data_IF_001217215920
#
_entry.id   IF_001217215920
#
_cell.length_a   1.000
_cell.length_b   1.000
_cell.length_c   1.000
_cell.angle_alpha   90.00
_cell.angle_beta   90.00
_cell.angle_gamma   90.00
#
_symmetry.space_group_name_H-M   'P 1'
#
loop_
_entity.id
_entity.type
_entity.pdbx_description
1 polymer ?
#
# COMPACT_ATOMS: atom_id res chain seq x y z
N UNK A 1 -6.71 0.15 22.75
CA UNK A 1 -7.57 0.54 21.52
C UNK A 1 -6.17 0.43 20.40
N UNK A 2 -5.94 -0.68 19.86
CA UNK A 2 -4.78 -0.53 18.97
C UNK A 2 -4.88 0.46 17.99
N UNK A 3 -4.32 1.37 17.96
CA UNK A 3 -4.07 2.33 16.77
C UNK A 3 -4.47 1.51 15.10
N UNK A 4 -5.10 1.92 14.73
CA UNK A 4 -5.42 1.18 13.34
C UNK A 4 -3.86 1.98 12.34
N UNK A 5 -3.17 1.02 11.29
CA UNK A 5 -2.18 1.61 10.35
C UNK A 5 -2.49 2.30 9.44
N UNK A 6 -3.88 2.25 8.94
CA UNK A 6 -4.14 3.08 7.87
C UNK A 6 -4.55 5.18 8.64
N UNK A 7 -4.09 4.95 9.66
CA UNK A 7 -4.11 6.29 10.27
C UNK A 7 -2.66 7.32 10.63
N UNK A 8 -1.64 6.27 10.12
CA UNK A 8 -0.15 6.53 10.22
C UNK A 8 -0.09 7.15 8.46
N UNK A 9 -0.49 6.38 7.49
CA UNK A 9 -0.59 6.48 6.14
C UNK A 9 -0.76 8.17 6.26
N UNK A 10 -0.12 8.84 5.09
CA UNK A 10 -0.04 10.47 5.20
C UNK A 10 -0.71 10.45 3.57
N UNK A 11 -1.25 11.49 3.26
CA UNK A 11 -1.56 11.60 1.55
C UNK A 11 -0.24 12.21 0.79
N UNK A 12 -0.15 11.87 0.02
CA UNK A 12 0.56 12.86 -1.06
C UNK A 12 0.69 14.21 -1.12
N UNK A 13 1.79 15.05 -1.19
CA UNK A 13 1.26 16.59 -0.94
C UNK A 13 0.82 17.08 -2.13
N UNK A 14 0.80 16.76 -3.35
CA UNK A 14 0.15 17.62 -4.67
C UNK A 14 -1.47 16.68 -4.77
N UNK A 15 -1.53 15.57 -4.24
CA UNK A 15 -3.17 15.11 -4.21
C UNK A 15 -4.07 16.34 -3.86
N UNK A 16 -5.24 16.74 -4.55
CA UNK A 16 -6.13 17.42 -4.07
C UNK A 16 -6.71 17.29 -2.96
N UNK A 17 -7.03 17.98 -1.88
CA UNK A 17 -8.00 17.91 -0.42
C UNK A 17 -9.25 16.83 -0.82
N UNK A 18 -9.94 17.06 -1.87
CA UNK A 18 -11.55 16.60 -2.24
C UNK A 18 -11.15 15.15 -2.57
N UNK A 19 -10.29 14.73 -3.33
CA UNK A 19 -9.50 13.63 -3.77
C UNK A 19 -9.25 12.17 -2.85
N UNK A 20 -8.56 13.77 -1.91
CA UNK A 20 -7.45 12.81 -0.46
C UNK A 20 -8.85 12.18 0.07
N UNK A 21 -9.66 13.21 0.92
CA UNK A 21 -10.96 12.94 1.38
C UNK A 21 -11.49 11.62 0.62
N UNK A 22 -11.61 11.42 -0.39
CA UNK A 22 -12.39 9.94 -1.32
C UNK A 22 -11.59 9.19 -0.56
N UNK A 23 -10.21 9.03 -1.47
CA UNK A 23 -9.40 7.95 -1.04
C UNK A 23 -9.69 7.56 0.52
N UNK A 24 -9.47 8.19 1.63
CA UNK A 24 -9.37 7.56 2.91
C UNK A 24 -10.80 7.20 3.49
N UNK A 25 -12.38 7.89 2.87
CA UNK A 25 -13.21 7.59 2.82
C UNK A 25 -13.45 5.75 2.46
N UNK A 26 -12.86 5.74 1.22
CA UNK A 26 -12.86 4.58 0.59
C UNK A 26 -12.07 3.23 1.26
N UNK A 27 -10.79 3.97 1.31
CA UNK A 27 -10.18 2.71 2.61
C UNK A 27 -10.64 2.28 3.89
N UNK A 28 -11.15 3.15 4.60
CA UNK A 28 -11.89 3.09 5.78
C UNK A 28 -12.91 2.23 5.20
N UNK A 29 -14.10 2.82 4.75
CA UNK A 29 -15.09 2.06 4.80
C UNK A 29 -14.99 0.34 3.94
N UNK A 30 -13.71 0.30 2.92
CA UNK A 30 -13.87 -1.24 2.56
C UNK A 30 -12.76 -1.57 3.57
N UNK A 31 -12.07 -1.47 3.83
CA UNK A 31 -11.02 -2.05 4.59
C UNK A 31 -10.05 -1.07 5.66
N UNK A 32 -11.23 -1.16 6.70
CA UNK A 32 -9.93 -0.18 7.81
C UNK A 32 -9.22 -0.80 9.02
N UNK A 33 -8.76 -2.05 8.53
CA UNK A 33 -7.80 -2.52 9.17
C UNK A 33 -6.85 -3.63 7.95
N UNK A 34 -6.61 -3.16 6.69
CA UNK A 34 -6.32 -4.03 5.79
C UNK A 34 -4.54 -4.36 6.22
N UNK A 35 -3.73 -3.06 6.67
CA UNK A 35 -2.60 -3.69 7.08
C UNK A 35 -2.45 -3.33 8.34
N UNK A 36 -3.42 -4.10 9.33
CA UNK A 36 -3.04 -3.83 10.70
C UNK A 36 -2.33 -5.48 10.92
N UNK A 37 -2.38 -6.08 9.67
CA UNK A 37 -2.24 -7.94 9.83
C UNK A 37 -1.29 -7.79 9.00
N UNK A 38 -0.89 -9.20 8.62
CA UNK A 38 -0.34 -9.37 7.21
C UNK A 38 -1.29 -9.45 6.02
N UNK A 39 -1.32 -8.72 5.16
CA UNK A 39 -2.04 -8.53 3.48
C UNK A 39 -1.53 -9.72 2.95
N UNK A 40 -2.49 -10.44 2.44
CA UNK A 40 -2.32 -10.81 0.95
C UNK A 40 -2.35 -9.64 -0.01
N UNK A 41 -1.58 -9.90 -1.29
CA UNK A 41 -1.34 -8.88 -2.27
C UNK A 41 -1.60 -10.11 -3.76
N UNK A 42 -2.45 -10.05 -4.17
CA UNK A 42 -2.70 -10.86 -5.86
C UNK A 42 -1.72 -10.50 -6.63
N UNK A 43 -1.60 -8.78 -6.80
CA UNK A 43 -0.53 -8.51 -7.57
C UNK A 43 0.29 -7.22 -7.29
N UNK A 44 1.11 -7.16 -7.18
CA UNK A 44 2.59 -6.05 -6.91
C UNK A 44 3.09 -5.54 -7.51
N UNK A 45 4.00 -4.16 -7.92
CA UNK A 45 4.74 -3.74 -8.50
C UNK A 45 5.62 -2.57 -7.89
N UNK A 46 6.95 -2.36 -7.53
CA UNK A 46 8.04 -2.36 -7.10
C UNK A 46 8.50 -1.41 -7.98
N UNK A 47 9.13 0.08 -7.55
CA UNK A 47 9.71 0.85 -8.13
C UNK A 47 10.62 1.50 -7.17
N UNK A 48 12.20 1.66 -7.51
CA UNK A 48 12.64 2.86 -7.00
C UNK A 48 13.41 4.05 -7.30
N UNK A 49 13.36 4.87 -6.90
CA UNK A 49 14.19 6.78 -7.21
C UNK A 49 14.97 6.56 -6.72
N UNK A 50 16.43 6.65 -7.18
CA UNK A 50 17.61 7.13 -6.38
C UNK A 50 17.89 6.21 -4.63
N UNK A 51 17.49 5.12 -4.59
CA UNK A 51 17.94 4.44 -3.57
C UNK A 51 17.10 5.29 -2.53
N UNK A 52 16.48 6.55 -2.28
CA UNK A 52 15.73 7.08 -1.52
C UNK A 52 14.16 7.00 -0.99
N UNK A 53 13.65 6.63 -2.20
CA UNK A 53 12.08 6.63 -2.50
C UNK A 53 11.74 5.11 -3.36
N UNK A 54 11.01 4.27 -2.21
CA UNK A 54 10.28 3.21 -3.18
C UNK A 54 8.59 3.75 -3.26
N UNK A 55 8.26 3.49 -4.45
CA UNK A 55 6.95 3.52 -4.80
C UNK A 55 6.41 1.75 -4.94
N UNK A 56 5.26 1.36 -3.86
CA UNK A 56 5.02 0.44 -4.29
C UNK A 56 3.55 0.56 -4.69
N UNK A 57 3.10 -0.09 -5.36
CA UNK A 57 1.87 -0.48 -6.35
C UNK A 57 0.76 -1.78 -5.45
N UNK A 58 -0.04 -1.81 -4.90
CA UNK A 58 -0.47 -2.43 -4.61
C UNK A 58 -2.11 -2.88 -5.07
N UNK A 59 -2.51 -4.13 -5.40
CA UNK A 59 -3.84 -4.52 -5.67
C UNK A 59 -4.13 -5.79 -4.42
N UNK A 60 -5.14 -4.38 -3.76
CA UNK A 60 -5.79 -4.95 -2.87
C UNK A 60 -6.45 -6.04 -3.06
N UNK A 61 -7.08 -7.05 -2.18
CA UNK A 61 -7.93 -8.02 -1.83
C UNK A 61 -9.50 -7.34 -2.32
N UNK A 62 -10.43 -7.98 -3.16
CA UNK A 62 -11.70 -7.28 -3.49
C UNK A 62 -12.24 -6.85 -2.34
N UNK A 63 -13.37 -6.12 -1.99
CA UNK A 63 -14.30 -5.48 -0.74
C UNK A 63 -15.06 -7.05 -0.79
N UNK A 64 -15.27 -6.93 0.56
CA UNK A 64 -15.78 -7.95 1.23
C UNK A 64 -17.22 -7.69 1.70
N UNK A 65 -17.24 -6.21 1.91
CA UNK A 65 -18.34 -5.72 2.74
C UNK A 65 -19.26 -5.30 2.19
N UNK A 66 -20.53 -6.24 2.57
CA UNK A 66 -21.71 -6.06 2.19
C UNK A 66 -22.55 -5.10 2.22
N UNK A 67 -22.07 -4.06 3.11
CA UNK A 67 -22.59 -2.79 3.36
C UNK A 67 -22.33 -1.74 2.68
N UNK A 68 -21.00 -1.58 1.30
CA UNK A 68 -20.27 -1.07 0.64
C UNK A 68 -20.78 -0.73 -0.64
N UNK A 69 -20.97 0.52 -0.85
CA UNK A 69 -21.49 0.56 -2.53
C UNK A 69 -20.09 -0.26 -3.50
N UNK A 70 -19.21 -0.81 -2.91
CA UNK A 70 -17.83 -1.21 -3.38
C UNK A 70 -17.91 -2.82 -3.68
N UNK A 71 -18.81 -3.38 -2.74
CA UNK A 71 -18.77 -4.68 -2.79
C UNK A 71 -17.81 -5.44 -4.22
N UNK A 72 -16.99 -6.39 -4.22
CA UNK A 72 -16.64 -7.26 -4.96
C UNK A 72 -15.67 -6.48 -6.16
N UNK A 73 -15.66 -4.93 -5.76
CA UNK A 73 -14.68 -4.35 -6.78
C UNK A 73 -13.62 -4.42 -6.02
N UNK A 74 -12.23 -4.43 -6.80
CA UNK A 74 -10.85 -4.33 -6.81
C UNK A 74 -10.30 -2.55 -6.78
N UNK A 75 -9.08 -2.91 -6.51
CA UNK A 75 -8.59 -1.27 -6.23
C UNK A 75 -6.93 -1.67 -6.11
N UNK A 76 -6.24 -0.67 -6.83
CA UNK A 76 -4.84 -0.71 -7.07
C UNK A 76 -4.62 0.48 -6.41
N UNK A 77 -3.68 0.21 -4.70
CA UNK A 77 -3.25 1.90 -3.79
C UNK A 77 -1.69 1.50 -4.48
N UNK A 78 -0.95 2.90 -4.83
CA UNK A 78 0.17 3.42 -4.65
C UNK A 78 0.49 4.09 -3.72
N UNK A 79 1.61 3.47 -2.79
CA UNK A 79 2.16 3.72 -1.65
C UNK A 79 3.97 4.66 -2.02
N UNK A 80 4.19 5.34 -1.69
CA UNK A 80 5.41 5.69 -1.89
C UNK A 80 5.91 5.78 -0.14
N UNK A 81 7.32 5.30 0.02
CA UNK A 81 8.00 5.36 1.24
C UNK A 81 9.01 5.87 1.04
N UNK A 82 9.64 6.63 2.02
CA UNK A 82 11.24 7.27 2.35
C UNK A 82 11.95 6.53 2.83
N UNK A 83 12.81 5.67 2.34
CA UNK A 83 13.39 4.88 2.87
C UNK A 83 14.73 5.54 3.38
N UNK A 84 14.56 4.92 5.10
CA UNK A 84 15.91 4.92 5.79
C UNK A 84 17.02 3.41 5.46
N UNK A 85 16.72 2.71 5.62
CA UNK A 85 17.25 1.57 5.31
C UNK A 85 16.41 0.19 4.70
N UNK A 86 16.86 -0.72 3.79
CA UNK A 86 16.60 -1.77 3.29
C UNK A 86 17.18 -2.89 3.02
N UNK A 87 17.02 -4.03 2.95
CA UNK A 87 17.74 -5.28 2.65
C UNK A 87 18.14 -5.09 1.25
N UNK A 88 19.26 -6.08 1.04
CA UNK A 88 20.06 -5.79 -0.09
C UNK A 88 18.96 -6.59 -1.37
N UNK A 89 18.46 -7.48 -0.58
CA UNK A 89 17.23 -8.20 -1.41
C UNK A 89 16.28 -7.36 -2.61
N UNK A 90 16.16 -6.14 -2.09
CA UNK A 90 15.23 -5.21 -2.49
C UNK A 90 15.28 -5.09 -3.96
N UNK A 91 16.26 -5.62 -4.87
CA UNK A 91 16.29 -5.16 -5.54
C UNK A 91 15.92 -6.22 -6.51
N UNK A 92 15.75 -7.16 -6.19
CA UNK A 92 15.03 -8.80 -6.89
C UNK A 92 13.43 -8.42 -6.90
N UNK A 93 13.57 -7.45 -6.53
CA UNK A 93 11.35 -7.19 -6.46
C UNK A 93 11.30 -5.62 -7.65
N UNK A 94 12.61 -5.42 -7.79
CA UNK A 94 12.21 -3.78 -8.63
C UNK A 94 12.17 -4.04 -10.37
N UNK A 95 10.89 -3.37 -10.96
CA UNK A 95 10.80 -3.06 -12.26
C UNK A 95 9.98 -4.55 -12.79
N UNK A 96 9.61 -4.93 -11.90
CA UNK A 96 8.71 -7.00 -12.39
C UNK A 96 7.37 -6.89 -11.97
N UNK A 97 6.20 -7.28 -12.16
CA UNK A 97 4.91 -7.46 -11.78
C UNK A 97 5.16 -9.09 -10.92
N UNK A 98 5.32 -8.93 -9.58
CA UNK A 98 4.94 -9.81 -8.59
C UNK A 98 3.43 -10.29 -8.42
N UNK A 99 3.60 -11.62 -8.05
CA UNK A 99 2.33 -12.31 -7.39
C UNK A 99 2.66 -12.91 -6.19
N UNK A 100 1.11 -12.99 -5.39
CA UNK A 100 0.96 -13.71 -4.37
C UNK A 100 2.18 -13.36 -3.47
N UNK A 101 2.36 -11.99 -3.27
CA UNK A 101 2.82 -11.40 -2.00
C UNK A 101 2.06 -10.97 -0.52
N UNK A 102 2.83 -11.60 0.36
CA UNK A 102 2.18 -11.01 1.71
C UNK A 102 3.25 -9.62 2.20
N UNK A 103 2.55 -8.58 2.44
CA UNK A 103 2.90 -7.51 3.25
C UNK A 103 2.51 -7.30 4.83
N UNK A 104 3.11 -7.07 5.16
CA UNK A 104 3.00 -6.74 7.16
C UNK A 104 3.60 -5.10 6.93
N UNK A 105 2.93 -4.17 7.38
CA UNK A 105 3.42 -2.82 8.09
C UNK A 105 3.49 -2.47 9.45
N UNK A 106 4.36 -2.23 10.00
CA UNK A 106 4.70 -2.23 11.25
C UNK A 106 5.13 -0.51 11.67
N UNK A 107 4.76 0.07 12.61
CA UNK A 107 4.89 1.34 13.43
C UNK A 107 5.68 1.03 14.60
N UNK A 108 6.68 0.95 14.71
CA UNK A 108 8.04 0.75 15.94
C UNK A 108 8.43 1.77 16.35
N UNK A 109 7.48 2.97 16.13
CA UNK A 109 7.89 4.08 17.54
C UNK A 109 8.32 5.15 16.53
N UNK A 110 8.47 6.33 17.25
CA UNK A 110 9.65 7.53 16.48
C UNK A 110 9.41 8.07 15.33
N UNK A 111 8.41 7.88 14.38
CA UNK A 111 8.02 8.20 13.03
C UNK A 111 9.08 6.94 11.91
N UNK A 112 8.77 5.85 12.83
CA UNK A 112 9.98 4.76 12.09
C UNK A 112 8.99 3.36 11.66
N UNK A 113 8.57 3.40 10.48
CA UNK A 113 8.10 1.94 9.98
C UNK A 113 8.56 0.95 9.22
N UNK A 114 8.38 -0.20 9.83
CA UNK A 114 9.05 -1.65 9.26
C UNK A 114 7.68 -1.98 8.17
N UNK A 115 8.33 -2.31 7.11
CA UNK A 115 7.85 -3.09 6.10
C UNK A 115 8.24 -4.27 5.65
N UNK A 116 7.35 -5.23 5.64
CA UNK A 116 8.40 -6.63 5.49
C UNK A 116 7.42 -7.23 3.85
N UNK A 117 8.06 -7.72 3.10
CA UNK A 117 7.55 -8.04 1.61
C UNK A 117 8.37 -10.07 2.36
N UNK A 118 6.80 -10.76 2.16
CA UNK A 118 7.07 -12.31 1.84
C UNK A 118 6.60 -12.86 0.62
N UNK A 119 7.84 -13.31 -0.46
CA UNK A 119 7.64 -13.45 -1.72
C UNK A 119 8.52 -14.66 -1.64
N UNK A 120 7.40 -16.03 -1.83
CA UNK A 120 7.87 -17.32 -1.60
C UNK A 120 8.86 -17.90 -0.40
N UNK A 121 9.68 -18.12 -0.36
CA UNK A 121 11.12 -18.42 0.55
C UNK A 121 11.63 -16.96 0.85
N UNK A 122 11.78 -15.79 0.46
CA UNK A 122 12.31 -14.37 0.46
C UNK A 122 11.38 -13.82 1.34
N UNK A 123 12.49 -12.69 2.58
CA UNK A 123 11.87 -12.09 3.39
C UNK A 123 12.49 -10.65 2.68
N UNK A 124 12.03 -9.69 2.55
CA UNK A 124 12.41 -8.27 2.16
C UNK A 124 12.07 -7.35 3.30
N UNK A 125 13.07 -6.68 3.34
CA UNK A 125 12.57 -5.53 4.92
C UNK A 125 12.92 -4.39 4.10
N UNK A 126 12.15 -3.58 4.98
CA UNK A 126 12.44 -1.52 4.56
C UNK A 126 12.21 -1.27 5.41
N UNK A 127 13.18 -0.25 6.15
CA UNK A 127 12.49 0.46 7.25
C UNK A 127 12.30 2.10 6.55
N UNK A 128 11.79 2.92 7.06
CA UNK A 128 10.81 3.78 6.36
C UNK A 128 10.51 5.02 7.21
N UNK A 129 10.64 6.09 7.08
CA UNK A 129 10.72 7.41 8.03
C UNK A 129 8.97 7.93 7.77
N UNK A 130 8.53 7.51 6.59
CA UNK A 130 6.87 7.98 6.20
C UNK A 130 6.40 6.96 5.08
N UNK A 131 5.07 6.74 5.40
CA UNK A 131 4.34 6.14 3.87
C UNK A 131 3.48 6.99 3.38
N UNK A 132 3.13 7.53 2.55
CA UNK A 132 2.24 8.05 1.28
C UNK A 132 0.84 7.20 0.96
N UNK A 133 -0.06 7.75 0.80
CA UNK A 133 -0.91 6.91 -0.46
C UNK A 133 -0.64 8.14 -1.65
N UNK A 134 0.13 7.68 -2.55
CA UNK A 134 -0.12 8.46 -3.94
C UNK A 134 -1.31 8.31 -4.94
N UNK A 135 -1.62 7.14 -5.56
CA UNK A 135 -2.92 7.64 -5.75
C UNK A 135 -3.78 6.43 -5.57
N UNK A 136 -4.93 6.07 -5.88
CA UNK A 136 -5.94 4.76 -5.50
C UNK A 136 -6.37 4.82 -6.55
N UNK A 137 -6.88 3.60 -7.41
CA UNK A 137 -7.22 3.26 -8.81
C UNK A 137 -8.08 2.23 -8.33
N UNK A 138 -9.71 2.56 -9.15
CA UNK A 138 -10.47 0.94 -9.42
C UNK A 138 -10.68 0.96 -10.69
N UNK A 139 -10.76 -0.83 -10.04
CA UNK A 139 -10.36 -1.62 -11.72
C UNK A 139 -12.01 -1.47 -11.99
N UNK A 140 -11.85 -1.66 -13.57
CA UNK A 140 -13.41 -1.17 -13.99
C UNK A 140 -12.97 -1.94 -15.56
N UNK A 141 -13.49 -3.57 -15.73
CA UNK A 141 -13.12 -4.70 -16.57
C UNK A 141 -11.85 -4.83 -16.58
N UNK A 142 -11.19 -4.68 -17.72
CA UNK A 142 -9.66 -4.78 -17.86
C UNK A 142 -8.63 -2.99 -17.45
N UNK A 143 -9.46 -2.35 -17.18
CA UNK A 143 -8.81 -0.95 -17.17
C UNK A 143 -8.96 -0.57 -15.95
N UNK A 144 -7.95 0.69 -15.55
CA UNK A 144 -7.77 1.09 -14.45
C UNK A 144 -8.18 2.24 -13.97
N UNK A 145 -9.22 3.22 -13.17
CA UNK A 145 -9.86 4.31 -13.46
C UNK A 145 -9.21 5.04 -12.04
N UNK A 146 -8.19 5.96 -12.14
CA UNK A 146 -7.97 6.75 -10.81
C UNK A 146 -9.14 7.45 -10.52
N UNK A 147 -9.50 7.20 -8.90
CA UNK A 147 -10.16 7.85 -8.16
C UNK A 147 -9.94 9.00 -7.98
N UNK A 148 -10.96 10.17 -8.53
CA UNK A 148 -10.83 11.67 -8.42
C UNK A 148 -11.64 12.01 -7.11
#
# INVERSE_FOLDING_TARGET
>A
MQKKFLNYLKIYRSVPVRTAKKWLYILKSCWNNIFDQQTFIGKANFYLSDDTYLTMSLMLPPVESNSSPFIGKSFIITLNTQIISYDKDIYSLLGMELYDIFILFKNEGDDLFEILFTLKDKIVKINSKEIFINSLYKKDGDNYKMVY
#
